data_IF_331705359692
#
_entry.id   IF_331705359692
#
_cell.length_a   1.000
_cell.length_b   1.000
_cell.length_c   1.000
_cell.angle_alpha   90.00
_cell.angle_beta   90.00
_cell.angle_gamma   90.00
#
_symmetry.space_group_name_H-M   'P 1'
#
loop_
_entity.id
_entity.type
_entity.pdbx_description
1 polymer ?
#
# COMPACT_ATOMS: atom_id res chain seq x y z
N UNK A 1 -16.17 10.47 -3.08
CA UNK A 1 -17.94 10.19 -3.31
C UNK A 1 -17.77 8.34 -3.02
N UNK A 2 -16.99 8.23 -3.51
CA UNK A 2 -17.09 6.56 -3.67
C UNK A 2 -16.99 5.94 -1.86
N UNK A 3 -16.36 6.50 -1.48
CA UNK A 3 -16.56 5.50 0.02
C UNK A 3 -17.35 6.51 0.40
N UNK A 4 -18.46 7.41 0.39
CA UNK A 4 -19.71 7.57 0.65
C UNK A 4 -21.09 6.81 0.91
N UNK A 5 -21.17 5.72 -0.27
CA UNK A 5 -22.30 5.64 -0.73
C UNK A 5 -21.76 4.06 -0.07
N UNK A 6 -20.45 3.29 0.33
CA UNK A 6 -20.41 1.92 0.81
C UNK A 6 -20.27 2.20 2.75
N UNK A 7 -19.69 3.43 2.76
CA UNK A 7 -19.90 3.64 4.47
C UNK A 7 -20.97 3.30 5.15
N UNK A 8 -22.67 3.87 4.81
CA UNK A 8 -23.54 2.90 5.29
C UNK A 8 -23.60 1.93 6.41
N UNK A 9 -23.19 0.86 5.68
CA UNK A 9 -22.86 -0.89 6.41
C UNK A 9 -21.76 -1.05 7.08
N UNK A 10 -20.66 -0.69 7.12
CA UNK A 10 -19.98 -0.96 7.75
C UNK A 10 -19.36 -0.17 9.15
N UNK A 11 -19.60 1.02 9.69
CA UNK A 11 -19.54 1.44 10.87
C UNK A 11 -20.54 1.74 11.62
N UNK A 12 -20.89 0.86 12.84
CA UNK A 12 -21.17 0.57 13.90
C UNK A 12 -21.19 2.41 14.81
N UNK A 13 -22.22 2.31 14.65
CA UNK A 13 -22.10 3.46 15.75
C UNK A 13 -21.85 4.69 15.94
N UNK A 14 -21.49 5.67 14.85
CA UNK A 14 -21.46 6.92 14.90
C UNK A 14 -23.03 7.37 15.11
N UNK A 15 -23.58 7.24 16.09
CA UNK A 15 -24.76 8.29 16.18
C UNK A 15 -24.67 9.62 16.25
N UNK A 16 -24.91 10.47 15.86
CA UNK A 16 -25.56 11.80 15.89
C UNK A 16 -24.68 13.08 15.40
N UNK A 17 -23.42 13.08 14.29
CA UNK A 17 -23.12 14.21 13.61
C UNK A 17 -22.80 14.10 11.93
N UNK A 18 -23.61 13.35 11.32
CA UNK A 18 -23.85 13.53 9.92
C UNK A 18 -24.76 14.78 9.70
N UNK A 19 -24.40 14.71 8.88
CA UNK A 19 -24.94 16.13 8.16
C UNK A 19 -26.44 15.27 7.23
N UNK A 20 -27.71 15.64 7.67
CA UNK A 20 -28.72 14.60 7.20
C UNK A 20 -28.43 15.11 5.47
N UNK A 21 -28.15 14.22 4.85
CA UNK A 21 -27.89 13.83 3.93
C UNK A 21 -28.95 13.35 3.28
N UNK A 22 -29.66 14.16 2.83
CA UNK A 22 -31.31 13.64 2.11
C UNK A 22 -31.33 12.17 0.57
N UNK A 23 -30.11 12.30 0.39
CA UNK A 23 -29.53 11.43 -0.86
C UNK A 23 -29.48 10.13 -0.66
N UNK A 24 -30.18 9.36 -0.93
CA UNK A 24 -30.19 7.88 -0.97
C UNK A 24 -28.31 7.31 -1.44
N UNK A 25 -28.29 6.24 -0.56
CA UNK A 25 -26.91 5.38 -1.50
C UNK A 25 -26.65 5.44 -2.63
N UNK A 26 -27.80 4.89 -3.42
CA UNK A 26 -28.13 4.73 -4.65
C UNK A 26 -28.01 5.70 -5.85
N UNK A 27 -28.10 7.09 -5.03
CA UNK A 27 -28.58 8.41 -6.23
C UNK A 27 -27.18 8.99 -6.00
N UNK A 28 -25.85 8.57 -4.79
CA UNK A 28 -24.53 8.72 -4.85
C UNK A 28 -23.26 7.81 -5.81
N UNK A 29 -24.42 6.53 -5.84
CA UNK A 29 -23.70 5.70 -6.76
C UNK A 29 -23.71 6.28 -8.50
N UNK A 30 -25.31 6.47 -8.33
CA UNK A 30 -25.45 7.16 -9.67
C UNK A 30 -24.43 8.25 -10.06
N UNK A 31 -24.71 9.29 -9.57
CA UNK A 31 -23.96 10.79 -10.05
C UNK A 31 -22.51 10.59 -9.95
N UNK A 32 -21.79 9.55 -9.06
CA UNK A 32 -20.47 9.23 -9.00
C UNK A 32 -20.20 8.39 -10.37
N UNK A 33 -21.09 7.48 -11.23
CA UNK A 33 -21.28 7.11 -12.54
C UNK A 33 -21.57 7.84 -13.60
N UNK A 34 -22.16 8.91 -13.45
CA UNK A 34 -22.66 9.80 -14.23
C UNK A 34 -21.70 10.79 -14.77
N UNK A 35 -20.41 11.01 -13.38
CA UNK A 35 -19.15 11.78 -13.54
C UNK A 35 -18.19 11.24 -14.02
N UNK A 36 -18.11 9.32 -13.70
CA UNK A 36 -16.89 9.41 -14.25
C UNK A 36 -16.82 8.74 -15.42
N UNK A 37 -18.11 7.78 -16.35
CA UNK A 37 -18.41 7.06 -17.39
C UNK A 37 -17.78 8.29 -18.50
N UNK A 38 -18.23 9.42 -18.94
CA UNK A 38 -17.62 10.12 -20.01
C UNK A 38 -15.96 10.21 -20.14
N UNK A 39 -15.28 10.56 -18.46
CA UNK A 39 -13.94 10.30 -18.63
C UNK A 39 -13.67 9.12 -19.04
N UNK A 40 -13.96 7.35 -18.26
CA UNK A 40 -13.25 6.45 -18.92
C UNK A 40 -13.68 6.19 -20.07
N UNK A 41 -14.65 6.66 -20.42
CA UNK A 41 -14.98 6.57 -22.42
C UNK A 41 -13.96 7.77 -22.92
N UNK A 42 -13.44 8.53 -22.61
CA UNK A 42 -12.41 9.12 -23.16
C UNK A 42 -10.52 8.78 -23.00
N UNK A 43 -11.03 7.67 -21.44
CA UNK A 43 -9.70 6.96 -21.97
C UNK A 43 -8.45 6.94 -20.49
N UNK A 44 -9.70 8.28 -20.03
CA UNK A 44 -9.05 8.34 -18.30
C UNK A 44 -9.07 7.22 -17.18
N UNK A 45 -7.64 6.47 -17.26
CA UNK A 45 -7.30 5.13 -16.37
C UNK A 45 -7.97 5.02 -15.20
N UNK A 46 -8.09 6.52 -14.27
CA UNK A 46 -8.78 6.13 -12.88
C UNK A 46 -10.25 6.13 -13.09
N UNK A 47 -10.67 6.89 -14.32
CA UNK A 47 -12.03 7.37 -14.23
C UNK A 47 -12.81 5.50 -14.82
N UNK A 48 -11.95 4.38 -14.97
CA UNK A 48 -12.40 3.13 -16.01
C UNK A 48 -12.52 2.33 -14.63
N UNK A 49 -11.26 2.76 -13.39
CA UNK A 49 -11.46 2.13 -12.29
C UNK A 49 -12.84 2.55 -11.58
N UNK A 50 -12.55 3.66 -11.23
CA UNK A 50 -13.61 3.62 -10.63
C UNK A 50 -15.22 3.43 -11.26
N UNK A 51 -15.23 3.43 -12.43
CA UNK A 51 -16.19 2.45 -13.25
C UNK A 51 -16.53 1.34 -12.45
N UNK A 52 -15.31 0.35 -12.35
CA UNK A 52 -15.31 -1.09 -12.33
C UNK A 52 -15.71 -1.11 -10.44
N UNK A 53 -15.26 -0.20 -9.76
CA UNK A 53 -15.86 -0.16 -8.78
C UNK A 53 -17.17 0.13 -7.90
N UNK A 54 -17.57 0.83 -9.21
CA UNK A 54 -19.40 1.23 -9.33
C UNK A 54 -19.92 -0.16 -9.63
N UNK A 55 -19.48 -1.02 -10.86
CA UNK A 55 -20.51 -1.61 -11.52
C UNK A 55 -20.53 -3.17 -11.29
N UNK A 56 -18.72 -3.40 -10.73
CA UNK A 56 -17.83 -4.47 -10.90
C UNK A 56 -17.51 -5.62 -12.25
N UNK A 57 -17.82 -4.59 -13.06
CA UNK A 57 -17.73 -5.28 -14.09
C UNK A 57 -15.98 -5.54 -14.61
N UNK A 58 -15.72 -6.79 -15.11
CA UNK A 58 -14.24 -6.53 -15.06
C UNK A 58 -13.57 -6.08 -16.38
N UNK A 59 -14.46 -5.84 -17.13
CA UNK A 59 -14.09 -5.22 -18.54
C UNK A 59 -13.22 -3.86 -18.33
N UNK A 60 -13.72 -2.96 -17.46
CA UNK A 60 -13.10 -1.74 -16.98
C UNK A 60 -12.42 -1.95 -16.31
N UNK A 61 -12.34 -3.06 -14.96
CA UNK A 61 -10.58 -3.53 -14.68
C UNK A 61 -9.49 -3.49 -15.53
N UNK A 62 -9.82 -4.18 -16.73
CA UNK A 62 -9.13 -4.69 -17.88
C UNK A 62 -8.70 -3.55 -18.70
N UNK A 63 -9.24 -2.68 -19.13
CA UNK A 63 -8.88 -1.38 -19.13
C UNK A 63 -8.10 -0.30 -18.34
N UNK A 64 -8.60 -0.37 -17.21
CA UNK A 64 -7.70 0.46 -16.48
C UNK A 64 -6.62 0.40 -16.37
N UNK A 65 -6.30 -1.21 -16.30
CA UNK A 65 -5.38 -1.53 -15.95
C UNK A 65 -3.97 -1.70 -17.42
N UNK A 66 -4.72 -1.64 -18.57
CA UNK A 66 -4.22 -1.84 -19.55
C UNK A 66 -3.95 -0.22 -20.31
N UNK A 67 -4.51 0.89 -19.52
CA UNK A 67 -4.33 2.22 -19.62
C UNK A 67 -3.46 2.84 -18.24
N UNK A 68 -2.96 1.76 -17.81
CA UNK A 68 -1.19 1.80 -16.94
C UNK A 68 -1.98 2.41 -15.54
N UNK A 69 -2.86 2.46 -15.09
CA UNK A 69 -3.68 2.98 -13.51
C UNK A 69 -2.97 1.51 -12.50
N UNK A 70 -1.85 2.03 -11.29
CA UNK A 70 -1.26 0.88 -10.56
C UNK A 70 -2.44 0.15 -9.59
N UNK A 71 -3.55 0.39 -9.42
CA UNK A 71 -4.19 -0.03 -8.39
C UNK A 71 -4.93 -1.02 -9.33
N UNK A 72 -5.32 -0.98 -10.54
CA UNK A 72 -5.99 -1.35 -11.58
C UNK A 72 -5.39 -2.79 -11.80
N UNK A 73 -3.72 -2.66 -11.74
CA UNK A 73 -2.82 -3.55 -12.38
C UNK A 73 -2.65 -4.57 -11.14
N UNK A 74 -3.11 -4.15 -10.03
CA UNK A 74 -3.15 -4.78 -8.44
C UNK A 74 -4.00 -5.67 -8.51
N UNK A 75 -5.22 -5.09 -9.05
CA UNK A 75 -6.66 -5.94 -8.97
C UNK A 75 -6.17 -7.26 -9.73
N UNK A 76 -5.69 -6.58 -10.94
CA UNK A 76 -5.52 -7.63 -11.99
C UNK A 76 -4.32 -9.10 -11.41
N UNK A 77 -3.38 -8.49 -10.56
CA UNK A 77 -2.48 -9.68 -10.53
C UNK A 77 -3.44 -9.97 -9.32
N UNK A 78 -4.06 -9.84 -8.72
CA UNK A 78 -4.85 -10.26 -7.30
C UNK A 78 -5.94 -11.13 -8.00
N UNK A 79 -6.51 -10.72 -9.31
CA UNK A 79 -7.54 -11.58 -9.63
C UNK A 79 -7.17 -12.86 -10.52
N UNK A 80 -5.77 -13.10 -10.76
CA UNK A 80 -4.82 -14.24 -11.26
C UNK A 80 -4.47 -15.07 -10.45
N UNK A 81 -3.75 -14.93 -9.29
CA UNK A 81 -3.85 -15.22 -7.68
C UNK A 81 -4.62 -16.39 -7.62
N UNK A 82 -6.05 -15.32 -7.41
CA UNK A 82 -7.18 -16.01 -7.00
C UNK A 82 -8.21 -16.78 -7.76
N UNK A 83 -7.53 -17.00 -8.66
CA UNK A 83 -7.78 -18.20 -9.74
C UNK A 83 -9.00 -17.63 -10.97
N UNK A 84 -8.92 -16.28 -11.04
CA UNK A 84 -9.52 -15.51 -12.16
C UNK A 84 -9.66 -16.01 -13.54
N UNK A 85 -9.47 -16.12 -14.03
CA UNK A 85 -9.58 -16.92 -16.29
C UNK A 85 -8.93 -18.02 -16.14
N UNK A 86 -9.60 -18.55 -16.98
CA UNK A 86 -8.87 -20.40 -16.96
C UNK A 86 -7.68 -19.64 -17.74
N UNK A 87 -6.18 -20.24 -17.02
CA UNK A 87 -4.55 -20.16 -17.27
C UNK A 87 -4.35 -21.21 -17.00
N UNK A 88 -3.09 -22.09 -17.96
CA UNK A 88 -2.44 -22.79 -17.73
C UNK A 88 -1.71 -22.47 -16.60
N UNK A 89 -1.09 -23.06 -15.70
CA UNK A 89 -0.60 -22.72 -14.15
C UNK A 89 0.84 -21.68 -14.64
N UNK A 90 1.52 -22.08 -15.09
CA UNK A 90 2.61 -21.26 -15.86
C UNK A 90 2.49 -19.71 -16.48
N UNK A 91 1.28 -19.68 -17.39
CA UNK A 91 0.61 -18.42 -17.88
C UNK A 91 0.26 -17.53 -16.66
N UNK A 92 -0.77 -17.99 -15.61
CA UNK A 92 -1.02 -17.71 -14.46
C UNK A 92 0.12 -17.08 -14.07
N UNK A 93 1.26 -17.59 -13.48
CA UNK A 93 2.24 -17.53 -13.05
C UNK A 93 2.93 -16.12 -13.62
N UNK A 94 3.28 -15.94 -14.94
CA UNK A 94 3.71 -15.03 -15.92
C UNK A 94 2.48 -13.52 -15.66
N UNK A 95 1.54 -14.15 -15.34
CA UNK A 95 0.52 -13.00 -15.69
C UNK A 95 0.54 -11.91 -14.51
N UNK A 96 0.63 -12.98 -13.32
CA UNK A 96 0.63 -12.29 -11.70
C UNK A 96 1.85 -11.99 -11.42
N UNK A 97 3.35 -12.19 -11.91
CA UNK A 97 4.38 -11.51 -11.95
C UNK A 97 4.40 -10.28 -12.80
N UNK A 98 3.86 -10.10 -14.42
CA UNK A 98 3.98 -8.93 -15.06
C UNK A 98 2.93 -7.86 -14.37
N UNK A 99 1.83 -8.02 -13.98
CA UNK A 99 0.72 -7.03 -13.13
C UNK A 99 1.24 -6.81 -12.00
N UNK A 100 1.60 -7.26 -11.05
CA UNK A 100 2.60 -7.01 -9.85
C UNK A 100 3.53 -6.23 -10.36
N UNK A 101 4.54 -6.38 -11.61
CA UNK A 101 5.64 -5.55 -11.32
C UNK A 101 5.12 -3.95 -12.33
N UNK A 102 4.39 -4.14 -13.36
CA UNK A 102 3.66 -2.67 -13.84
C UNK A 102 3.07 -1.97 -12.75
N UNK A 103 2.32 -2.15 -11.47
CA UNK A 103 1.79 -1.93 -10.96
C UNK A 103 2.50 -1.29 -9.80
N UNK A 104 3.60 -2.01 -9.26
CA UNK A 104 4.98 -1.35 -8.77
C UNK A 104 5.68 -0.69 -9.12
N UNK A 105 5.96 -0.44 -10.80
CA UNK A 105 6.70 0.55 -11.36
C UNK A 105 5.73 1.67 -11.28
N UNK A 106 4.40 1.46 -11.49
CA UNK A 106 3.48 2.88 -11.49
C UNK A 106 3.37 3.08 -9.96
N UNK A 107 4.45 2.63 -8.77
CA UNK A 107 4.26 3.33 -7.65
C UNK A 107 3.50 2.99 -6.23
N UNK A 108 2.28 1.82 -6.84
CA UNK A 108 1.71 0.90 -5.76
C UNK A 108 2.20 0.20 -4.74
N UNK A 109 2.33 0.28 -3.49
CA UNK A 109 3.40 0.05 -2.58
C UNK A 109 2.99 -1.22 -1.72
N UNK A 110 1.76 -1.73 -1.86
CA UNK A 110 1.72 -3.25 -2.31
C UNK A 110 1.77 -4.04 -3.45
N UNK A 111 2.22 -3.33 -4.27
CA UNK A 111 2.96 -4.26 -5.66
C UNK A 111 4.05 -4.30 -5.32
N UNK A 112 4.59 -3.34 -5.01
CA UNK A 112 6.04 -3.28 -4.47
C UNK A 112 6.70 -4.38 -3.38
N UNK A 113 5.60 -4.33 -2.65
CA UNK A 113 5.83 -5.83 -1.68
C UNK A 113 5.67 -7.57 -2.13
N UNK A 114 4.41 -7.52 -3.14
CA UNK A 114 3.84 -8.71 -3.79
C UNK A 114 4.76 -9.25 -4.56
N UNK A 115 5.76 -7.63 -5.59
CA UNK A 115 6.86 -8.43 -6.61
C UNK A 115 7.94 -8.61 -6.26
N UNK A 116 8.13 -7.69 -4.71
CA UNK A 116 9.60 -8.21 -4.20
C UNK A 116 9.42 -10.00 -3.26
N UNK A 117 8.42 -10.33 -3.29
CA UNK A 117 8.21 -11.54 -2.95
C UNK A 117 8.34 -12.45 -3.81
N UNK A 118 8.39 -11.81 -4.95
CA UNK A 118 8.25 -13.05 -6.36
C UNK A 118 9.92 -13.18 -6.18
N UNK A 119 10.73 -11.58 -6.57
CA UNK A 119 12.02 -11.96 -6.30
C UNK A 119 12.79 -12.42 -5.73
N UNK A 120 12.62 -12.84 -4.56
CA UNK A 120 12.77 -13.49 -3.00
C UNK A 120 12.59 -15.12 -3.54
N UNK A 121 11.65 -15.21 -3.80
CA UNK A 121 11.23 -16.76 -4.34
C UNK A 121 11.89 -17.08 -5.71
N UNK A 122 12.42 -16.21 -6.48
CA UNK A 122 13.34 -16.28 -7.60
C UNK A 122 14.40 -16.23 -7.48
N UNK A 123 15.20 -16.02 -6.11
CA UNK A 123 16.52 -15.55 -5.78
C UNK A 123 16.78 -14.25 -5.45
N UNK A 124 16.39 -13.33 -6.60
CA UNK A 124 17.05 -12.06 -6.48
C UNK A 124 16.67 -10.99 -5.26
N UNK A 125 17.93 -11.42 -4.46
CA UNK A 125 17.77 -10.61 -3.06
C UNK A 125 18.15 -9.13 -3.65
N UNK A 126 18.97 -8.96 -4.98
CA UNK A 126 19.11 -7.26 -4.81
C UNK A 126 17.69 -6.50 -5.13
N UNK A 127 16.75 -7.29 -5.76
CA UNK A 127 15.78 -6.36 -6.40
C UNK A 127 14.30 -6.83 -5.16
N UNK A 128 14.46 -8.00 -4.60
CA UNK A 128 14.04 -8.13 -2.87
C UNK A 128 14.04 -6.40 -2.28
N UNK A 129 15.73 -6.66 -2.09
CA UNK A 129 16.24 -5.18 -1.04
C UNK A 129 15.59 -3.93 -1.82
N UNK A 130 15.85 -3.94 -3.06
CA UNK A 130 15.16 -2.66 -3.84
C UNK A 130 13.62 -2.30 -3.89
N UNK A 131 12.74 -3.36 -3.89
CA UNK A 131 11.22 -3.02 -3.95
C UNK A 131 11.05 -2.77 -2.55
N UNK A 132 11.62 -3.34 -1.18
CA UNK A 132 10.98 -3.20 -0.03
C UNK A 132 11.29 -2.02 0.54
N UNK A 133 12.34 -1.51 -0.14
CA UNK A 133 12.92 -0.31 0.28
C UNK A 133 12.30 1.08 -0.23
N UNK A 134 11.54 0.66 -1.80
CA UNK A 134 10.73 1.90 -2.10
C UNK A 134 9.33 1.72 -1.82
N UNK A 135 8.75 0.48 -1.16
CA UNK A 135 7.59 0.88 -1.08
C UNK A 135 7.51 1.66 1.08
N UNK A 136 8.58 1.32 1.61
CA UNK A 136 8.78 2.29 2.45
C UNK A 136 9.17 3.62 2.20
N UNK A 137 9.46 3.86 1.73
CA UNK A 137 9.64 5.26 0.79
C UNK A 137 8.42 6.11 0.31
N UNK A 138 8.14 4.81 0.13
CA UNK A 138 6.11 5.61 -0.61
C UNK A 138 5.27 5.60 0.63
N UNK A 139 5.72 5.54 1.94
CA UNK A 139 5.14 5.55 2.99
C UNK A 139 4.05 4.69 3.81
N UNK A 140 4.11 3.11 3.12
CA UNK A 140 3.21 2.30 3.53
C UNK A 140 4.00 1.47 4.84
N UNK A 141 2.86 1.78 5.88
CA UNK A 141 3.37 1.54 7.40
C UNK A 141 3.91 0.56 7.69
N UNK A 142 3.56 -0.51 7.22
CA UNK A 142 3.96 -2.07 6.73
C UNK A 142 5.26 -2.19 6.53
N UNK A 143 6.04 -1.63 5.26
CA UNK A 143 6.65 -1.78 4.59
C UNK A 143 8.21 -0.57 5.37
N UNK A 144 7.71 0.10 6.12
CA UNK A 144 8.30 0.71 7.01
C UNK A 144 8.51 0.27 8.30
N UNK A 145 8.06 -0.20 8.30
CA UNK A 145 7.90 -1.01 10.01
C UNK A 145 9.08 -2.33 9.24
N UNK A 146 9.02 -2.83 8.15
CA UNK A 146 9.73 -3.97 8.23
C UNK A 146 11.41 -3.39 7.50
N UNK A 147 11.19 -2.61 7.10
CA UNK A 147 12.39 -2.23 6.45
C UNK A 147 13.12 -1.41 7.55
N UNK A 148 12.31 -0.68 8.43
CA UNK A 148 13.24 -0.77 9.58
C UNK A 148 13.54 -1.07 10.22
N UNK A 149 12.75 -2.85 10.96
CA UNK A 149 13.57 -3.76 11.36
C UNK A 149 14.64 -4.05 10.59
N UNK A 150 14.79 -4.24 9.32
CA UNK A 150 15.87 -5.18 8.52
C UNK A 150 16.94 -4.79 8.42
N UNK A 151 17.28 -2.96 8.76
CA UNK A 151 18.03 -2.40 8.52
C UNK A 151 19.12 -2.04 9.94
N UNK A 152 18.40 -2.59 11.16
CA UNK A 152 18.32 -2.62 12.36
C UNK A 152 18.86 -4.36 12.92
N UNK A 153 18.81 -4.90 11.93
CA UNK A 153 19.33 -5.96 11.91
C UNK A 153 18.63 -6.95 13.32
N UNK A 154 17.38 -6.69 13.05
CA UNK A 154 16.44 -7.13 14.14
C UNK A 154 15.08 -8.03 13.12
N UNK A 155 15.10 -8.98 12.78
CA UNK A 155 16.64 -10.20 13.02
C UNK A 155 17.17 -9.61 11.62
N UNK A 156 18.24 -9.94 11.71
CA UNK A 156 19.64 -9.97 10.39
C UNK A 156 18.96 -11.33 9.93
N UNK A 157 18.02 -11.09 8.23
CA UNK A 157 17.78 -12.68 7.33
C UNK A 157 17.89 -12.20 6.40
N UNK A 158 17.63 -10.89 5.78
CA UNK A 158 17.44 -10.64 3.81
C UNK A 158 18.94 -9.99 3.73
N UNK A 159 20.13 -9.61 4.23
CA UNK A 159 20.98 -8.87 4.36
C UNK A 159 21.24 -7.61 3.66
N UNK A 160 20.54 -7.10 4.87
CA UNK A 160 20.30 -5.38 3.85
C UNK A 160 21.65 -4.69 4.64
N UNK A 161 22.02 -3.81 4.35
CA UNK A 161 22.68 -3.02 4.92
C UNK A 161 22.89 -2.31 6.18
N UNK A 162 23.78 -2.88 7.22
CA UNK A 162 23.14 -2.30 8.37
C UNK A 162 23.33 -0.89 8.92
N UNK A 163 22.21 -0.31 9.35
CA UNK A 163 21.82 1.24 9.22
C UNK A 163 20.96 1.23 10.60
N UNK A 164 21.75 1.44 11.92
CA UNK A 164 20.86 1.08 12.87
C UNK A 164 19.88 2.16 13.08
N UNK A 165 20.61 3.69 13.40
CA UNK A 165 20.06 4.92 12.95
C UNK A 165 18.57 4.94 12.33
N UNK A 166 18.84 4.92 10.78
CA UNK A 166 17.97 4.84 9.79
C UNK A 166 16.90 3.79 10.47
N UNK A 167 16.77 2.65 11.16
CA UNK A 167 16.46 1.29 10.94
C UNK A 167 15.63 1.52 12.15
N UNK A 168 16.12 2.06 13.63
CA UNK A 168 15.36 2.68 14.77
C UNK A 168 14.26 4.06 14.06
N UNK A 169 15.00 4.82 13.23
CA UNK A 169 14.36 6.34 13.23
C UNK A 169 13.09 5.55 12.46
N UNK A 170 13.02 4.81 11.66
CA UNK A 170 11.91 4.09 10.46
C UNK A 170 10.64 4.00 11.70
N UNK A 171 11.22 2.58 12.24
CA UNK A 171 10.39 2.05 13.20
C UNK A 171 9.85 3.02 14.33
N UNK A 172 10.27 3.98 14.59
CA UNK A 172 10.07 5.25 15.48
C UNK A 172 9.09 6.33 15.25
N UNK A 173 9.25 6.09 13.50
CA UNK A 173 7.82 7.29 12.91
C UNK A 173 6.62 6.40 13.64
N UNK A 174 6.77 5.42 13.28
CA UNK A 174 5.10 5.06 13.48
C UNK A 174 4.51 5.13 14.54
N UNK A 175 5.27 5.29 15.69
CA UNK A 175 4.27 5.46 17.11
C UNK A 175 3.41 6.41 16.99
N UNK A 176 3.32 7.62 16.16
CA UNK A 176 2.09 8.29 16.17
C UNK A 176 0.73 8.03 15.20
N UNK A 177 1.18 6.89 14.53
CA UNK A 177 -0.11 6.24 14.08
C UNK A 177 -1.09 5.70 14.55
N UNK A 178 -2.52 6.59 14.45
CA UNK A 178 -3.16 5.98 15.17
C UNK A 178 -3.91 4.68 14.44
N UNK A 179 -3.72 3.74 15.78
CA UNK A 179 -4.52 2.80 15.85
C UNK A 179 -5.07 1.25 14.72
N UNK A 180 -4.53 1.52 13.48
CA UNK A 180 -4.45 0.55 12.76
C UNK A 180 -3.65 -0.61 12.84
N UNK A 181 -4.62 -2.01 12.79
CA UNK A 181 -3.62 -2.95 12.41
C UNK A 181 -2.49 -3.92 13.27
N UNK A 182 -2.86 -3.23 14.57
CA UNK A 182 -1.79 -3.94 15.63
C UNK A 182 -0.21 -3.37 15.41
N UNK A 183 -0.06 -2.28 14.82
CA UNK A 183 1.07 -1.98 14.37
C UNK A 183 2.20 -0.78 15.62
N UNK A 184 1.23 -0.20 16.38
CA UNK A 184 1.69 0.27 18.04
C UNK A 184 2.38 -0.94 18.77
N UNK A 185 1.74 -1.86 18.56
CA UNK A 185 2.23 -3.01 19.75
C UNK A 185 3.31 -3.67 19.26
N UNK A 186 3.35 -4.01 17.83
CA UNK A 186 4.85 -4.58 17.36
C UNK A 186 5.89 -3.41 17.53
N UNK A 187 5.36 -2.24 17.38
CA UNK A 187 6.36 -0.51 17.38
C UNK A 187 6.87 -1.16 19.14
N UNK A 188 5.95 -1.25 19.91
CA UNK A 188 6.24 -1.31 21.60
C UNK A 188 7.26 -1.92 21.78
N UNK A 189 7.17 -3.46 20.86
CA UNK A 189 7.93 -4.82 20.88
C UNK A 189 9.36 -4.36 20.46
N UNK A 190 9.36 -4.04 19.52
CA UNK A 190 10.33 -3.69 18.23
C UNK A 190 11.59 -2.65 19.17
N UNK A 191 11.02 -1.77 19.31
CA UNK A 191 12.13 -0.48 19.46
C UNK A 191 12.95 -1.06 20.45
N UNK A 192 12.41 -1.54 22.06
CA UNK A 192 13.67 -1.59 22.93
C UNK A 192 14.87 -2.55 22.30
N UNK A 193 14.13 -3.74 21.91
CA UNK A 193 15.18 -4.40 21.37
C UNK A 193 16.50 -3.52 20.16
N UNK A 194 15.97 -2.90 19.40
CA UNK A 194 16.67 -1.63 18.29
C UNK A 194 17.67 -1.22 19.62
N UNK A 195 17.11 -0.48 20.53
CA UNK A 195 17.36 0.55 21.34
C UNK A 195 18.84 -0.08 22.27
N UNK A 196 18.52 -1.24 22.72
CA UNK A 196 19.54 -2.35 23.67
C UNK A 196 20.94 -2.35 22.87
N UNK A 197 21.18 -1.99 21.59
CA UNK A 197 22.13 -2.26 20.49
C UNK A 197 22.57 -0.65 20.57
N UNK A 198 22.04 0.50 21.06
CA UNK A 198 22.61 1.92 20.26
C UNK A 198 23.03 2.41 21.73
N UNK A 199 23.66 3.71 21.26
CA UNK A 199 24.19 4.35 22.62
C UNK A 199 22.91 5.60 22.50
N UNK A 200 23.00 6.09 23.97
CA UNK A 200 22.16 7.78 23.84
C UNK A 200 22.00 8.61 22.78
N UNK A 201 23.31 9.08 22.36
CA UNK A 201 23.47 9.85 21.13
C UNK A 201 23.03 9.60 19.96
N UNK A 202 23.15 8.29 19.57
CA UNK A 202 22.45 7.26 18.76
C UNK A 202 20.82 7.44 18.42
N UNK A 203 20.44 7.16 19.46
CA UNK A 203 18.78 7.55 19.77
C UNK A 203 18.28 8.55 19.70
N UNK A 204 19.11 9.90 20.35
CA UNK A 204 18.92 11.43 19.83
C UNK A 204 19.02 11.11 18.81
N UNK A 205 19.98 11.46 17.59
CA UNK A 205 19.68 11.06 16.36
C UNK A 205 19.35 10.19 15.35
N UNK A 206 18.42 9.26 15.94
CA UNK A 206 17.33 8.49 14.98
C UNK A 206 16.34 9.25 14.98
N UNK A 207 15.80 9.90 16.47
CA UNK A 207 14.83 10.59 16.97
C UNK A 207 14.44 11.97 15.74
N UNK A 208 15.94 12.33 15.80
CA UNK A 208 16.16 13.47 14.68
C UNK A 208 15.66 13.10 13.11
N UNK A 209 16.06 12.31 12.88
CA UNK A 209 16.11 11.37 11.46
C UNK A 209 14.79 11.41 11.19
N UNK A 210 13.79 10.79 11.91
CA UNK A 210 12.49 10.33 11.87
C UNK A 210 11.54 12.00 11.67
N UNK A 211 12.32 12.87 12.45
CA UNK A 211 11.36 13.77 12.51
C UNK A 211 11.35 14.46 10.60
N UNK A 212 13.13 14.53 10.58
CA UNK A 212 13.05 14.57 8.70
C UNK A 212 12.51 13.86 8.19
N UNK A 213 12.41 12.94 8.38
CA UNK A 213 11.75 12.00 7.37
C UNK A 213 10.28 12.21 7.09
N UNK A 214 9.62 12.67 8.08
CA UNK A 214 7.91 12.88 8.22
C UNK A 214 7.91 14.28 7.15
N UNK A 215 8.64 14.90 7.01
CA UNK A 215 8.71 15.93 6.53
C UNK A 215 9.12 15.71 5.03
N UNK A 216 9.98 15.13 4.37
CA UNK A 216 10.73 14.83 2.89
C UNK A 216 9.69 13.65 2.61
N UNK A 217 8.88 12.72 3.34
CA UNK A 217 8.37 11.62 2.47
C UNK A 217 6.95 11.94 2.49
N UNK A 218 6.08 10.53 1.81
CA UNK A 218 4.60 10.94 2.10
C UNK A 218 4.37 10.47 3.50
N UNK A 219 3.16 11.34 3.85
CA UNK A 219 2.46 10.83 5.03
C UNK A 219 2.46 9.18 5.13
N UNK A 220 3.15 8.56 6.45
CA UNK A 220 2.32 7.01 6.38
C UNK A 220 0.99 6.92 6.87
N UNK A 221 1.07 6.04 6.39
CA UNK A 221 -0.46 5.54 5.83
C UNK A 221 -0.65 3.68 5.99
N UNK A 222 -1.62 3.44 6.72
CA UNK A 222 -1.99 1.97 6.16
C UNK A 222 -2.79 1.58 4.90
N UNK A 223 -3.25 2.55 4.09
CA UNK A 223 -3.60 2.53 3.20
C UNK A 223 -3.22 3.04 1.90
N UNK A 224 -2.45 2.01 1.51
CA UNK A 224 -1.81 2.64 0.39
C UNK A 224 -2.73 2.96 -0.86
N UNK A 225 -3.48 2.95 -1.26
CA UNK A 225 -4.46 3.53 -2.01
C UNK A 225 -4.93 4.94 -1.97
N UNK A 226 -4.37 5.66 -1.11
CA UNK A 226 -4.16 6.86 -0.86
C UNK A 226 -2.87 7.30 -0.98
N UNK A 227 -1.93 6.62 -1.14
CA UNK A 227 -0.49 7.09 -1.17
C UNK A 227 0.18 7.26 -2.86
N UNK A 228 -0.93 6.57 -3.48
CA UNK A 228 -0.76 6.40 -5.13
C UNK A 228 -0.84 7.31 -6.28
N UNK A 229 -1.16 8.94 -5.46
CA UNK A 229 -2.06 10.32 -6.00
C UNK A 229 -0.42 10.98 -6.09
#
# INVERSE_FOLDING_TARGET
MIQLGRSKNDICDLKNDRPKDKKKPVEWLNEARDLAKPKAEAGDAEAMYIMYELMLEKSWLAKSASAGFALAQYWMAVGYKQGDEFLLPWKRTEAIEKWFKASAEGGYPKSMMEYAAILYEKGDMDGFRHWNEQAALAGYASTVYGHGSDLAHEPDKYGFPFDIIKGYALVYSLRELDGGGGIQARVESKLPKIAAKMTPEQIIEAKEFAQKWKITHPPLSFFPDKLSR
#
